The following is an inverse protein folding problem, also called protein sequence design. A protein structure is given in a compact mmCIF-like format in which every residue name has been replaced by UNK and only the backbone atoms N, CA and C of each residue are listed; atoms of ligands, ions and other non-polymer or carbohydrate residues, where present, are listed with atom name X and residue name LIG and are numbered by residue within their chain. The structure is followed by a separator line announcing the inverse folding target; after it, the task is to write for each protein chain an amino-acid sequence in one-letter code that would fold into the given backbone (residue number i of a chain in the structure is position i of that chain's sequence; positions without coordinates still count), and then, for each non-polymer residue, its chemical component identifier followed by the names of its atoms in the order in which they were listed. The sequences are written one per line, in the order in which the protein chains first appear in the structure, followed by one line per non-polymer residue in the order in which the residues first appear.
data_IF_906579958120
#
_entry.id   IF_906579958120
#
_cell.length_a   1.000
_cell.length_b   1.000
_cell.length_c   1.000
_cell.angle_alpha   90.00
_cell.angle_beta   90.00
_cell.angle_gamma   90.00
#
_symmetry.space_group_name_H-M   'P 1'
#
loop_
_entity.id
_entity.type
_entity.pdbx_description
1 polymer ?
#
# COMPACT_ATOMS: atom_id res chain seq x y z
N UNK A 1 -10.84 -0.37 -2.90
CA UNK A 1 -10.75 -0.28 -4.40
C UNK A 1 -11.09 -1.12 -5.01
N UNK A 2 -12.85 -1.85 -5.35
CA UNK A 2 -12.70 -3.19 -6.07
C UNK A 2 -13.23 -3.22 -7.39
N UNK A 3 -12.59 -4.40 -8.55
CA UNK A 3 -13.04 -4.58 -9.84
C UNK A 3 -13.21 -3.10 -10.41
N UNK A 4 -12.19 -2.33 -10.54
CA UNK A 4 -11.74 -0.75 -11.22
C UNK A 4 -10.37 -0.90 -11.34
N UNK A 5 -9.89 -0.01 -12.38
CA UNK A 5 -9.30 0.56 -13.13
C UNK A 5 -9.19 1.80 -12.55
N UNK A 6 -9.14 2.48 -11.48
CA UNK A 6 -8.58 3.68 -10.60
C UNK A 6 -7.54 4.01 -10.79
N UNK A 7 -7.32 5.50 -11.51
CA UNK A 7 -6.53 6.60 -11.29
C UNK A 7 -6.03 7.75 -10.43
N UNK A 8 -5.47 7.48 -9.75
CA UNK A 8 -4.60 8.06 -8.22
C UNK A 8 -3.47 8.51 -8.31
N UNK A 9 -3.84 10.30 -8.54
CA UNK A 9 -2.70 10.84 -8.45
C UNK A 9 -2.64 12.35 -8.29
N UNK A 10 -1.40 12.47 -7.82
CA UNK A 10 -1.25 14.07 -7.17
C UNK A 10 -1.46 14.27 -5.83
N UNK A 11 -1.76 13.01 -5.29
CA UNK A 11 -2.58 13.07 -3.34
C UNK A 11 -1.99 13.10 -2.48
N UNK A 12 -1.83 13.69 -1.71
CA UNK A 12 -1.96 13.59 -0.56
C UNK A 12 -2.58 12.62 0.52
N UNK A 13 -1.66 11.63 1.24
CA UNK A 13 -2.37 10.35 1.59
C UNK A 13 -1.88 9.94 2.62
N UNK A 14 -2.19 10.84 3.91
CA UNK A 14 -1.49 10.87 5.13
C UNK A 14 -2.43 10.82 6.38
N UNK A 15 -1.35 9.89 7.52
CA UNK A 15 -2.49 9.87 8.90
C UNK A 15 -3.60 9.25 8.93
N UNK A 16 -3.63 8.38 8.23
CA UNK A 16 -5.03 7.14 8.02
C UNK A 16 -5.00 6.10 8.59
N UNK A 17 -6.09 5.45 9.29
CA UNK A 17 -6.11 4.39 9.85
C UNK A 17 -7.08 3.49 9.39
N UNK A 18 -6.53 2.25 9.29
CA UNK A 18 -7.43 1.10 9.00
C UNK A 18 -7.65 -0.47 9.76
N UNK A 19 -8.43 -0.37 10.42
CA UNK A 19 -8.71 -1.71 11.42
C UNK A 19 -8.10 -2.83 10.35
N UNK A 20 -8.16 -2.75 9.34
CA UNK A 20 -7.36 -3.92 8.47
C UNK A 20 -6.50 -3.70 8.00
N UNK A 21 -6.92 -3.08 6.18
CA UNK A 21 -5.89 -3.37 4.95
C UNK A 21 -6.11 -2.02 4.44
N UNK A 22 -4.66 -1.39 4.00
CA UNK A 22 -4.31 -0.33 3.33
C UNK A 22 -4.76 0.93 3.93
N UNK A 23 -4.15 0.83 4.68
CA UNK A 23 -4.32 2.54 6.27
C UNK A 23 -4.15 3.56 5.07
N UNK A 24 -3.47 3.42 4.26
CA UNK A 24 -3.46 4.68 2.68
C UNK A 24 -4.62 3.91 1.38
N UNK A 25 -4.02 2.91 1.22
CA UNK A 25 -4.91 2.63 -0.39
C UNK A 25 -4.83 1.10 0.09
N UNK A 26 -6.35 0.84 -0.23
CA UNK A 26 -6.50 -0.94 -0.25
C UNK A 26 -6.71 -1.03 -2.21
N UNK A 27 -6.57 -2.02 -2.56
CA UNK A 27 -6.70 -2.71 -3.91
C UNK A 27 -7.00 -3.83 -3.34
N UNK A 28 -8.13 -4.59 -4.23
CA UNK A 28 -8.52 -5.91 -4.03
C UNK A 28 -9.68 -6.37 -5.40
N UNK A 29 -9.42 -7.85 -5.67
CA UNK A 29 -10.32 -7.81 -6.79
C UNK A 29 -10.23 -7.34 -8.36
N UNK A 30 -8.98 -7.71 -9.02
CA UNK A 30 -8.63 -7.51 -10.85
C UNK A 30 -9.11 -5.86 -10.20
N UNK A 31 -8.23 -5.05 -9.34
CA UNK A 31 -8.19 -3.99 -9.32
C UNK A 31 -6.37 -3.67 -10.06
N UNK A 32 -6.58 -2.94 -11.59
CA UNK A 32 -5.82 -2.82 -12.34
C UNK A 32 -5.15 -1.53 -12.65
N UNK A 33 -5.61 -0.95 -11.74
CA UNK A 33 -5.26 1.09 -11.71
C UNK A 33 -3.68 1.31 -11.97
N UNK A 34 -3.74 2.65 -12.05
CA UNK A 34 -2.51 3.36 -11.39
C UNK A 34 -1.95 4.02 -10.48
N UNK A 35 -1.43 4.22 -10.34
CA UNK A 35 -1.09 5.03 -8.30
C UNK A 35 0.31 5.66 -8.77
N UNK A 36 0.11 6.93 -9.24
CA UNK A 36 1.45 7.99 -9.38
C UNK A 36 1.21 9.06 -8.94
N UNK A 37 2.78 9.48 -8.34
CA UNK A 37 3.07 10.93 -7.97
C UNK A 37 2.33 11.51 -6.33
N UNK A 38 2.19 10.50 -6.40
CA UNK A 38 1.29 10.64 -4.48
C UNK A 38 2.60 10.57 -3.34
N UNK A 39 1.66 11.35 -2.21
CA UNK A 39 2.77 11.17 -0.78
C UNK A 39 1.50 10.31 -0.07
N UNK A 40 2.32 9.06 0.46
CA UNK A 40 1.12 8.34 1.20
C UNK A 40 2.02 7.93 2.37
N UNK A 41 2.00 8.59 3.83
CA UNK A 41 2.63 9.18 4.26
C UNK A 41 1.91 8.58 5.86
N UNK A 42 2.38 8.21 7.28
CA UNK A 42 2.44 8.04 8.25
C UNK A 42 0.99 7.16 8.59
N UNK A 43 0.51 6.21 7.68
CA UNK A 43 -0.96 5.75 7.39
C UNK A 43 -0.18 4.60 8.35
N UNK A 44 -1.67 4.37 9.03
CA UNK A 44 -1.32 3.09 9.80
C UNK A 44 -2.64 1.58 9.29
N UNK A 45 -1.92 0.41 9.30
CA UNK A 45 -2.88 -0.53 9.46
C UNK A 45 -2.34 -2.22 10.37
N UNK A 46 -3.57 -3.24 10.43
CA UNK A 46 -2.84 -4.76 10.27
C UNK A 46 -2.17 -4.89 8.82
N UNK A 47 -2.38 -4.40 7.80
CA UNK A 47 -1.75 -5.03 6.99
C UNK A 47 -1.46 -4.05 5.40
N UNK A 48 -0.37 -3.75 5.16
CA UNK A 48 0.16 -2.67 4.21
C UNK A 48 -0.37 -1.45 4.16
N UNK A 49 0.18 -0.58 5.28
CA UNK A 49 -0.10 0.23 6.32
C UNK A 49 -0.44 1.28 4.95
N UNK A 50 0.92 1.83 4.34
CA UNK A 50 0.74 2.35 3.05
C UNK A 50 -0.04 2.06 2.29
N UNK A 51 -0.06 1.19 1.33
CA UNK A 51 -0.80 0.33 0.05
C UNK A 51 -0.98 -1.08 0.33
N UNK A 52 -1.59 -1.46 0.45
CA UNK A 52 -2.19 -3.27 0.42
C UNK A 52 -3.28 -3.94 -1.27
N UNK A 53 -2.71 -4.85 -1.78
CA UNK A 53 -2.85 -4.99 -3.10
C UNK A 53 -3.11 -6.53 -2.96
N UNK A 54 -4.38 -6.93 -3.28
CA UNK A 54 -4.80 -8.22 -2.86
C UNK A 54 -5.63 -9.10 -4.39
N UNK A 55 -6.42 -10.76 -4.43
CA UNK A 55 -6.99 -11.04 -5.06
C UNK A 55 -6.83 -10.68 -6.52
N UNK A 56 -5.67 -10.87 -7.27
CA UNK A 56 -5.33 -10.90 -8.71
C UNK A 56 -5.15 -9.37 -9.22
N UNK A 57 -5.02 -8.57 -8.08
CA UNK A 57 -4.71 -7.31 -8.58
C UNK A 57 -3.41 -6.76 -8.76
N UNK A 58 -3.36 -6.02 -10.47
CA UNK A 58 -1.79 -5.84 -10.81
C UNK A 58 -2.53 -4.50 -11.12
N UNK A 59 -1.94 -3.47 -10.72
CA UNK A 59 -2.07 -2.22 -10.47
C UNK A 59 -0.29 -1.69 -10.98
N UNK A 60 -0.25 -0.76 -11.55
CA UNK A 60 1.11 0.09 -11.49
C UNK A 60 1.51 1.08 -10.76
N UNK A 61 2.44 0.66 -9.74
CA UNK A 61 2.69 2.31 -8.96
C UNK A 61 4.07 2.43 -9.52
N UNK A 62 3.90 3.86 -9.53
CA UNK A 62 5.11 4.73 -9.64
C UNK A 62 5.20 5.98 -9.17
N UNK A 63 6.05 6.23 -9.22
CA UNK A 63 7.11 7.69 -8.63
C UNK A 63 5.73 8.23 -7.53
N UNK A 64 5.56 7.39 -6.35
CA UNK A 64 5.07 7.94 -5.42
C UNK A 64 5.84 7.74 -4.14
N UNK A 65 5.76 8.65 -3.31
CA UNK A 65 6.28 8.63 -1.64
C UNK A 65 5.68 8.04 -1.27
N UNK A 66 6.12 6.64 -0.48
CA UNK A 66 5.46 6.19 0.62
C UNK A 66 6.91 5.93 2.00
N UNK A 67 6.45 6.23 3.05
CA UNK A 67 6.94 6.87 4.18
C UNK A 67 6.34 6.44 5.45
N UNK A 68 7.18 6.72 6.57
CA UNK A 68 6.86 6.45 7.77
C UNK A 68 5.35 5.94 8.05
N UNK A 69 4.91 5.14 7.00
CA UNK A 69 3.78 4.19 7.20
C UNK A 69 3.86 2.72 8.34
N UNK A 70 3.44 2.69 9.27
CA UNK A 70 2.87 1.70 9.93
C UNK A 70 2.32 0.61 10.28
N UNK A 71 2.99 -0.81 10.23
CA UNK A 71 1.82 -1.81 10.94
C UNK A 71 1.96 -2.17 12.53
N UNK A 72 0.67 -2.25 12.70
CA UNK A 72 0.48 -2.25 14.54
C UNK A 72 0.75 -3.45 15.38
N UNK A 73 0.67 -4.62 14.01
CA UNK A 73 0.49 -6.29 14.81
C UNK A 73 0.85 -7.37 14.09
N UNK A 74 1.41 -7.62 15.38
CA UNK A 74 2.88 -8.63 14.98
C UNK A 74 2.31 -9.90 13.96
N UNK A 75 1.21 -10.48 13.26
CA UNK A 75 1.50 -11.66 12.56
C UNK A 75 1.44 -10.98 11.17
N UNK A 76 1.35 -9.81 10.47
CA UNK A 76 1.38 -9.35 9.49
C UNK A 76 1.88 -8.27 9.42
N UNK A 77 2.77 -8.27 7.72
CA UNK A 77 3.83 -7.34 7.57
C UNK A 77 3.39 -6.13 6.65
N UNK A 78 4.33 -5.50 5.98
CA UNK A 78 4.08 -4.73 5.02
C UNK A 78 3.97 -3.05 5.53
N UNK A 79 4.84 -2.59 5.90
CA UNK A 79 4.04 -1.61 6.65
C UNK A 79 4.69 -0.32 5.33
N UNK A 80 5.05 -0.13 4.10
CA UNK A 80 5.02 0.66 3.15
C UNK A 80 3.69 0.23 1.90
N UNK A 81 4.28 -1.22 1.55
CA UNK A 81 3.26 -2.19 0.87
C UNK A 81 3.49 -3.42 1.10
N UNK A 82 2.40 -4.07 0.80
CA UNK A 82 2.08 -5.60 1.22
C UNK A 82 1.32 -5.95 0.20
N UNK A 83 1.60 -6.78 -0.75
CA UNK A 83 1.32 -7.52 -2.38
C UNK A 83 0.82 -9.42 -1.78
N UNK A 84 -0.46 -9.45 -1.85
CA UNK A 84 -0.89 -10.65 -1.56
C UNK A 84 -1.94 -11.29 -2.67
N UNK A 85 -2.50 -12.58 -3.00
CA UNK A 85 -3.07 -13.85 -3.17
C UNK A 85 -3.09 -13.06 -4.78
N UNK A 86 -2.03 -14.14 -5.51
CA UNK A 86 -1.81 -14.11 -7.22
C UNK A 86 -1.76 -12.47 -7.59
N UNK A 87 -1.17 -11.49 -7.12
CA UNK A 87 -1.66 -9.90 -7.31
C UNK A 87 -0.26 -9.65 -7.96
N UNK A 88 0.20 -9.17 -8.87
CA UNK A 88 1.55 -8.78 -9.91
C UNK A 88 1.70 -7.30 -10.30
N UNK A 89 1.82 -6.52 -8.82
CA UNK A 89 1.74 -5.30 -9.46
C UNK A 89 2.95 -5.27 -9.95
N UNK A 90 3.08 -3.90 -11.29
CA UNK A 90 4.80 -3.20 -11.34
C UNK A 90 4.72 -2.11 -10.41
N UNK A 91 5.71 -2.14 -9.86
CA UNK A 91 6.34 -1.11 -8.90
C UNK A 91 7.67 -0.88 -9.46
N UNK A 92 7.73 0.88 -9.60
CA UNK A 92 9.11 1.45 -10.22
C UNK A 92 9.20 2.70 -10.12
N UNK A 93 10.46 3.30 -9.34
CA UNK A 93 10.78 4.33 -9.32
C UNK A 93 9.69 5.38 -8.22
N UNK A 94 9.20 4.12 -6.89
CA UNK A 94 9.18 4.82 -5.87
C UNK A 94 10.34 5.09 -4.96
N UNK A 95 9.83 5.98 -4.10
CA UNK A 95 10.60 6.37 -2.69
C UNK A 95 9.90 5.51 -1.50
N UNK A 96 10.51 4.18 -1.03
CA UNK A 96 9.62 3.42 -0.02
C UNK A 96 10.91 3.68 0.96
N UNK A 97 10.43 4.67 2.13
CA UNK A 97 11.59 4.97 3.36
C UNK A 97 10.65 4.90 4.58
N UNK A 98 11.26 4.44 5.71
CA UNK A 98 10.99 4.66 7.02
C UNK A 98 9.43 3.96 7.72
N UNK A 99 8.92 2.89 6.88
CA UNK A 99 8.05 2.15 7.05
C UNK A 99 8.41 1.27 7.95
N UNK A 100 7.17 0.69 8.87
CA UNK A 100 7.65 -0.03 10.07
C UNK A 100 6.65 -1.49 9.58
N UNK A 101 7.09 -2.09 9.66
CA UNK A 101 6.57 -3.63 10.19
C UNK A 101 6.74 -4.15 11.47
N UNK A 102 5.98 -4.43 12.49
CA UNK A 102 6.41 -4.74 13.53
C UNK A 102 7.37 -6.34 13.66
N UNK A 103 7.10 -6.98 12.77
CA UNK A 103 8.05 -8.30 12.55
C UNK A 103 9.34 -7.67 13.13
N UNK A 104 9.97 -8.13 13.93
CA UNK A 104 11.06 -7.88 14.24
C UNK A 104 11.59 -8.98 12.72
N UNK A 105 12.55 -8.69 12.23
CA UNK A 105 13.20 -9.21 11.73
C UNK A 105 14.54 -9.74 12.47
N UNK A 106 14.17 -11.15 12.49
CA UNK A 106 15.16 -12.21 13.09
C UNK A 106 16.48 -12.43 12.41
#
# INVERSE_FOLDING_TARGET
FQYCAATITGNLIENNHADYYGGGIHLRQWSNGLIEDNDIIGNDSKLGAGIHITFTSSPTLRDNLIQANTVGHVDLGGGGIYVYYYSNPLIERNLITQNKSTKRAN
#
